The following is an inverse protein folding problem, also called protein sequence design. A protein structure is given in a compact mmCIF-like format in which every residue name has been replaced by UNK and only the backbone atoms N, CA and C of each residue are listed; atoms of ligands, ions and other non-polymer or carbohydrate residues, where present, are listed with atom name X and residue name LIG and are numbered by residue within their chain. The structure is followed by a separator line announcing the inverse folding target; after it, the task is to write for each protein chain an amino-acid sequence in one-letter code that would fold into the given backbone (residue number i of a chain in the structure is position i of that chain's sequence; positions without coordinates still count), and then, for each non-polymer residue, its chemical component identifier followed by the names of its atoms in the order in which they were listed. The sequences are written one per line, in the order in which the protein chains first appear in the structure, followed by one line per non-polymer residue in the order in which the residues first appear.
data_IF_820112629601
#
_entry.id   IF_820112629601
#
_cell.length_a   1.000
_cell.length_b   1.000
_cell.length_c   1.000
_cell.angle_alpha   90.00
_cell.angle_beta   90.00
_cell.angle_gamma   90.00
#
_symmetry.space_group_name_H-M   'P 1'
#
loop_
_entity.id
_entity.type
_entity.pdbx_description
1 polymer ?
#
# COMPACT_ATOMS: atom_id res chain seq x y z
N UNK A 1 -0.15 15.47 -15.69
CA UNK A 1 1.64 15.90 -14.69
C UNK A 1 2.21 14.82 -15.09
N UNK A 2 3.21 15.16 -15.56
CA UNK A 2 4.51 14.23 -15.82
C UNK A 2 5.07 13.80 -14.39
N UNK A 3 4.45 12.72 -13.62
CA UNK A 3 5.01 12.55 -12.49
C UNK A 3 6.94 11.98 -12.30
N UNK A 4 6.97 12.06 -13.39
CA UNK A 4 8.85 11.42 -13.44
C UNK A 4 9.50 12.47 -13.27
N UNK A 5 9.50 14.41 -13.57
CA UNK A 5 9.51 14.98 -12.65
C UNK A 5 9.60 14.61 -11.05
N UNK A 6 10.64 14.29 -10.40
CA UNK A 6 10.59 13.79 -9.31
C UNK A 6 10.76 14.95 -7.87
N UNK A 7 10.81 16.17 -8.73
CA UNK A 7 11.08 17.43 -7.81
C UNK A 7 9.76 17.45 -6.73
N UNK A 8 8.91 17.91 -8.46
CA UNK A 8 7.20 18.26 -7.98
C UNK A 8 6.70 17.17 -7.63
N UNK A 9 6.80 15.83 -7.75
CA UNK A 9 5.94 14.72 -7.16
C UNK A 9 6.29 14.74 -5.64
N UNK A 10 7.88 14.74 -4.97
CA UNK A 10 7.91 14.80 -3.46
C UNK A 10 7.45 16.25 -3.07
N UNK A 11 7.67 17.32 -3.71
CA UNK A 11 7.14 18.71 -3.40
C UNK A 11 5.16 18.73 -3.26
N UNK A 12 4.51 17.87 -3.76
CA UNK A 12 3.40 17.87 -3.66
C UNK A 12 3.00 16.63 -2.30
N UNK A 13 3.65 15.33 -2.37
CA UNK A 13 3.69 14.55 -1.27
C UNK A 13 3.64 15.53 0.00
N UNK A 14 4.80 16.18 -0.42
CA UNK A 14 5.10 17.31 1.27
C UNK A 14 4.14 18.12 1.60
N UNK A 15 3.83 18.31 0.29
CA UNK A 15 2.18 19.85 0.62
C UNK A 15 1.39 19.02 1.53
N UNK A 16 0.65 17.76 0.90
CA UNK A 16 -0.30 17.05 0.97
C UNK A 16 -0.72 16.55 2.79
N UNK A 17 1.49 16.21 3.15
CA UNK A 17 1.49 15.83 4.52
C UNK A 17 1.09 17.23 5.63
N UNK A 18 1.87 18.31 4.64
CA UNK A 18 1.85 19.41 5.82
C UNK A 18 0.13 20.07 5.90
N UNK A 19 -0.48 19.74 5.12
CA UNK A 19 -1.99 20.25 5.03
C UNK A 19 -2.79 19.12 5.81
N UNK A 20 -2.57 17.99 5.54
CA UNK A 20 -3.00 17.16 6.10
C UNK A 20 -3.03 16.65 7.91
N UNK A 21 -1.24 17.18 8.38
CA UNK A 21 -1.01 18.21 9.49
C UNK A 21 -1.74 19.29 10.02
N UNK A 22 -1.94 20.03 9.46
CA UNK A 22 -2.33 21.84 9.62
C UNK A 22 -4.07 21.22 9.44
N UNK A 23 -4.67 20.32 8.99
CA UNK A 23 -6.16 20.02 9.55
C UNK A 23 -6.39 19.56 11.00
N UNK A 24 -5.35 18.79 11.36
CA UNK A 24 -5.26 17.31 12.41
C UNK A 24 -5.07 18.41 13.83
N UNK A 25 -4.42 19.11 13.96
CA UNK A 25 -4.11 20.88 14.23
C UNK A 25 -4.96 21.49 14.88
N UNK A 26 -5.56 22.33 13.82
CA UNK A 26 -6.91 23.13 13.97
C UNK A 26 -7.86 22.37 14.48
N UNK A 27 -8.42 20.73 13.96
CA UNK A 27 -9.72 20.10 14.79
C UNK A 27 -9.45 20.09 16.42
N UNK A 28 -8.30 19.89 16.80
CA UNK A 28 -7.78 19.66 18.27
C UNK A 28 -7.81 21.15 18.52
N UNK A 29 -7.58 22.36 17.97
CA UNK A 29 -7.41 23.60 18.02
C UNK A 29 -8.68 24.19 18.45
N UNK A 30 -9.81 24.04 17.86
CA UNK A 30 -10.82 23.89 17.76
C UNK A 30 -11.96 23.71 19.41
N UNK A 31 -11.19 22.43 19.48
CA UNK A 31 -11.88 21.47 20.82
C UNK A 31 -11.60 22.21 21.69
N UNK A 32 -10.06 22.24 22.15
CA UNK A 32 -9.55 23.67 22.95
C UNK A 32 -10.21 24.53 23.54
N UNK A 33 -10.22 25.77 22.18
CA UNK A 33 -11.36 26.65 22.64
C UNK A 33 -12.71 26.73 22.65
N UNK A 34 -13.44 25.67 22.11
CA UNK A 34 -14.53 25.38 22.27
C UNK A 34 -14.71 24.59 24.34
N UNK A 35 -13.87 24.23 24.60
CA UNK A 35 -13.50 24.13 26.04
C UNK A 35 -13.64 25.41 26.97
N UNK A 36 -12.84 26.51 26.28
CA UNK A 36 -12.66 27.44 27.10
C UNK A 36 -13.44 28.58 26.71
N UNK A 37 -14.57 28.14 26.21
CA UNK A 37 -16.26 28.90 25.72
C UNK A 37 -15.72 30.25 25.11
N UNK A 38 -14.81 29.96 24.25
CA UNK A 38 -14.57 30.80 22.88
C UNK A 38 -14.72 30.32 21.57
N UNK A 39 -16.65 30.10 21.34
CA UNK A 39 -16.85 29.36 20.41
C UNK A 39 -16.76 29.77 18.75
N UNK A 40 -16.94 31.37 18.36
CA UNK A 40 -16.49 31.97 17.65
C UNK A 40 -15.06 31.36 16.72
N UNK A 41 -13.95 31.14 17.86
CA UNK A 41 -12.79 30.84 17.53
C UNK A 41 -12.33 29.73 17.41
N UNK A 42 -13.41 28.48 17.81
CA UNK A 42 -13.46 27.23 17.27
C UNK A 42 -14.50 27.09 16.07
N UNK A 43 -15.22 27.71 16.14
CA UNK A 43 -15.90 27.93 14.70
C UNK A 43 -14.67 28.19 13.42
N UNK A 44 -13.85 29.42 13.50
CA UNK A 44 -12.83 30.00 12.67
C UNK A 44 -11.98 28.21 12.82
N UNK A 45 -11.59 28.03 13.45
CA UNK A 45 -10.69 26.65 13.27
C UNK A 45 -11.00 25.48 12.50
N UNK A 46 -12.33 24.98 13.02
CA UNK A 46 -13.23 24.20 12.26
C UNK A 46 -13.30 23.94 10.73
N UNK A 47 -13.98 25.56 10.94
CA UNK A 47 -13.95 25.88 9.55
C UNK A 47 -12.36 25.84 8.11
N UNK A 48 -11.79 26.55 9.10
CA UNK A 48 -10.08 26.64 8.55
C UNK A 48 -9.60 24.93 8.45
N UNK A 49 -9.62 24.09 9.12
CA UNK A 49 -9.90 22.78 9.29
C UNK A 49 -9.72 21.97 7.40
N UNK A 50 -11.24 22.17 7.43
CA UNK A 50 -12.41 21.80 6.34
C UNK A 50 -11.44 22.35 4.93
N UNK A 51 -10.62 23.70 4.65
CA UNK A 51 -9.92 24.11 3.99
C UNK A 51 -8.70 23.61 3.99
N UNK A 52 -7.96 23.06 4.75
CA UNK A 52 -6.81 22.48 4.58
C UNK A 52 -7.12 20.66 4.36
N UNK A 53 -7.97 20.28 4.33
CA UNK A 53 -9.09 18.61 3.74
C UNK A 53 -8.97 19.61 2.49
N UNK A 54 -9.49 20.58 1.74
CA UNK A 54 -9.56 20.56 0.68
C UNK A 54 -8.62 20.88 -0.31
N UNK A 55 -7.15 21.75 0.36
CA UNK A 55 -6.24 21.94 -0.25
C UNK A 55 -5.21 20.37 -0.40
N UNK A 56 -5.36 19.50 0.97
CA UNK A 56 -5.01 17.82 0.35
C UNK A 56 -5.41 17.14 -0.22
N UNK A 57 -6.54 18.04 -0.39
CA UNK A 57 -7.14 16.76 -1.63
C UNK A 57 -6.97 17.36 -3.04
N UNK A 58 -6.39 18.33 -3.03
CA UNK A 58 -5.96 19.48 -4.40
C UNK A 58 -4.85 18.36 -4.58
N UNK A 59 -3.84 18.75 -3.84
CA UNK A 59 -2.89 17.69 -3.59
C UNK A 59 -2.63 16.11 -4.23
N UNK A 60 -3.63 15.81 -3.22
CA UNK A 60 -3.51 14.40 -3.94
C UNK A 60 -4.24 13.97 -5.19
N UNK A 61 -5.32 14.49 -5.29
CA UNK A 61 -5.51 14.52 -6.91
C UNK A 61 -4.43 14.65 -7.79
N UNK A 62 -3.55 15.69 -7.49
CA UNK A 62 -2.47 15.76 -8.92
C UNK A 62 -1.53 14.36 -8.90
N UNK A 63 -1.26 14.01 -7.71
CA UNK A 63 -0.68 12.73 -7.53
C UNK A 63 -1.51 11.66 -8.08
N UNK A 64 -2.24 11.08 -7.70
CA UNK A 64 -3.21 9.92 -7.92
C UNK A 64 -4.57 10.37 -8.92
N UNK A 65 -4.15 11.03 -10.30
CA UNK A 65 -5.03 11.70 -11.09
C UNK A 65 -5.75 10.11 -11.47
N UNK A 66 -5.74 8.81 -11.38
CA UNK A 66 -6.50 7.97 -11.25
C UNK A 66 -7.39 7.85 -10.98
N UNK A 67 -7.58 8.03 -9.83
CA UNK A 67 -8.58 8.33 -8.81
C UNK A 67 -9.77 9.06 -9.08
N UNK A 68 -9.81 10.36 -9.76
CA UNK A 68 -10.38 11.44 -9.65
C UNK A 68 -11.48 10.93 -10.62
N UNK A 69 -12.65 10.97 -10.22
CA UNK A 69 -13.83 10.34 -10.71
C UNK A 69 -15.23 12.05 -11.07
N UNK A 70 -15.01 12.33 -11.85
CA UNK A 70 -16.09 13.53 -12.43
C UNK A 70 -17.21 13.27 -12.74
N UNK A 71 -17.79 11.92 -13.39
CA UNK A 71 -19.16 11.47 -13.48
C UNK A 71 -18.67 10.29 -13.48
N UNK A 72 -19.46 9.70 -12.31
CA UNK A 72 -19.24 8.15 -12.09
C UNK A 72 -20.28 7.39 -12.91
N UNK A 73 -21.66 8.17 -13.26
CA UNK A 73 -22.51 7.84 -14.98
C UNK A 73 -21.53 7.07 -15.71
N UNK A 74 -20.53 7.78 -16.01
CA UNK A 74 -20.04 7.74 -16.89
C UNK A 74 -19.01 6.41 -17.60
N UNK A 75 -19.06 6.03 -15.53
CA UNK A 75 -17.73 4.82 -16.04
C UNK A 75 -18.65 3.65 -15.91
N UNK A 76 -17.80 2.67 -16.82
CA UNK A 76 -17.89 1.10 -16.71
C UNK A 76 -18.09 0.93 -15.29
N UNK A 77 -18.34 -0.27 -15.05
CA UNK A 77 -18.02 -1.33 -13.67
C UNK A 77 -16.91 -1.72 -13.40
N UNK A 78 -16.22 -2.21 -14.72
CA UNK A 78 -15.30 -2.38 -14.70
C UNK A 78 -13.90 -1.26 -13.95
N UNK A 79 -14.07 0.00 -14.57
CA UNK A 79 -13.48 1.06 -14.19
C UNK A 79 -13.69 1.45 -13.08
N UNK A 80 -14.91 1.54 -12.44
CA UNK A 80 -15.22 1.63 -11.53
C UNK A 80 -14.48 0.60 -10.12
N UNK A 81 -14.57 -0.64 -10.45
CA UNK A 81 -13.56 -1.42 -9.75
C UNK A 81 -12.65 -1.44 -9.66
N UNK A 82 -11.83 -1.00 -10.78
CA UNK A 82 -10.63 -0.29 -10.79
C UNK A 82 -9.68 0.62 -9.84
N UNK A 83 -10.76 1.80 -9.84
CA UNK A 83 -10.72 2.63 -9.22
C UNK A 83 -10.47 2.28 -7.46
N UNK A 84 -11.76 1.64 -7.32
CA UNK A 84 -11.72 1.05 -6.02
C UNK A 84 -10.56 0.12 -5.76
N UNK A 85 -10.45 -0.99 -6.33
CA UNK A 85 -8.88 -1.55 -6.43
C UNK A 85 -7.98 -0.81 -5.87
N UNK A 86 -7.53 0.40 -7.06
CA UNK A 86 -6.50 1.41 -6.38
C UNK A 86 -6.51 1.85 -5.19
N UNK A 87 -7.87 2.43 -4.87
CA UNK A 87 -7.79 2.83 -3.06
C UNK A 87 -7.79 2.06 -2.01
N UNK A 88 -8.05 0.61 -2.10
CA UNK A 88 -8.08 -0.19 -1.34
C UNK A 88 -6.35 -0.50 -0.81
N UNK A 89 -5.75 -0.80 -2.40
CA UNK A 89 -4.34 -0.92 -2.18
C UNK A 89 -3.03 -0.06 -2.14
N UNK A 90 -3.40 1.60 -2.17
CA UNK A 90 -3.13 2.62 -1.29
C UNK A 90 -3.26 2.37 0.34
N UNK A 91 -4.19 1.68 0.40
CA UNK A 91 -4.67 1.53 1.85
C UNK A 91 -3.74 0.87 2.36
N UNK A 92 -4.00 -0.66 1.94
CA UNK A 92 -2.84 -1.88 1.95
C UNK A 92 -1.47 -1.30 2.13
N UNK A 93 -0.97 -0.32 1.12
CA UNK A 93 0.42 -0.15 0.76
C UNK A 93 1.12 0.71 2.25
N UNK A 94 -0.62 1.83 2.77
CA UNK A 94 -0.08 2.35 3.82
C UNK A 94 0.17 2.02 5.02
N UNK A 95 -0.58 1.16 5.28
CA UNK A 95 -1.01 0.13 6.78
C UNK A 95 0.48 -0.93 6.61
N UNK A 96 0.98 -1.25 5.36
CA UNK A 96 2.26 -2.42 5.58
C UNK A 96 3.16 -1.44 5.84
N UNK A 97 3.60 -0.65 5.29
CA UNK A 97 4.67 0.18 5.95
C UNK A 97 4.52 0.93 7.04
N UNK A 98 3.50 1.00 7.67
CA UNK A 98 3.21 1.44 9.43
C UNK A 98 3.71 0.34 10.09
N UNK A 99 3.05 -1.04 9.94
CA UNK A 99 3.31 -2.47 11.01
C UNK A 99 4.60 -2.90 10.67
N UNK A 100 5.14 -3.17 9.43
CA UNK A 100 6.64 -3.67 8.83
C UNK A 100 7.75 -2.63 9.17
N UNK A 101 7.33 -1.41 9.19
CA UNK A 101 8.67 -0.45 8.68
C UNK A 101 8.93 0.41 10.00
N UNK A 102 7.41 1.56 9.63
CA UNK A 102 7.76 2.80 10.30
C UNK A 102 7.34 2.53 11.99
N UNK A 103 6.28 1.80 12.74
CA UNK A 103 6.20 1.29 13.80
C UNK A 103 7.51 0.84 14.99
N UNK A 104 7.80 -0.37 14.00
CA UNK A 104 9.34 -1.23 14.77
C UNK A 104 10.26 0.04 15.03
N UNK A 105 10.61 0.90 14.03
CA UNK A 105 11.85 1.76 13.74
C UNK A 105 11.36 2.53 14.85
N UNK A 106 10.33 3.20 15.10
CA UNK A 106 9.54 4.11 15.95
C UNK A 106 9.90 3.81 17.76
N UNK A 107 9.79 2.54 17.36
CA UNK A 107 9.61 1.72 18.41
C UNK A 107 11.06 1.35 19.34
N UNK A 108 12.13 1.15 18.26
CA UNK A 108 13.58 0.95 18.38
C UNK A 108 13.74 2.04 19.12
N UNK A 109 13.89 3.19 18.21
CA UNK A 109 14.23 4.39 18.63
C UNK A 109 13.73 4.67 20.18
N UNK A 110 12.29 4.76 20.17
CA UNK A 110 11.75 5.29 21.61
C UNK A 110 12.23 3.95 22.79
N UNK A 111 12.76 2.79 22.31
CA UNK A 111 13.36 2.10 23.75
C UNK A 111 15.11 3.06 23.60
N UNK A 112 15.51 2.94 22.82
CA UNK A 112 17.11 3.82 22.99
C UNK A 112 17.14 4.97 23.79
N UNK A 113 15.86 5.94 23.62
CA UNK A 113 15.77 7.08 24.71
C UNK A 113 15.11 6.82 26.04
N UNK A 114 14.82 5.50 26.07
CA UNK A 114 13.56 5.20 27.11
C UNK A 114 12.55 5.83 27.70
N UNK A 115 12.07 6.55 26.95
CA UNK A 115 10.45 6.51 26.86
C UNK A 115 9.39 5.29 26.89
N UNK A 116 9.50 4.77 27.30
CA UNK A 116 8.37 3.41 27.97
C UNK A 116 6.80 4.16 27.67
N UNK A 117 6.55 5.28 27.26
CA UNK A 117 4.85 6.04 26.87
C UNK A 117 5.27 5.92 25.17
N UNK A 118 5.80 6.40 24.87
CA UNK A 118 6.08 6.14 23.04
C UNK A 118 6.63 4.67 22.82
N UNK A 119 7.22 3.84 23.46
CA UNK A 119 7.00 2.70 23.28
C UNK A 119 5.42 1.99 23.25
N UNK A 120 5.03 2.15 24.34
CA UNK A 120 3.65 1.35 24.57
C UNK A 120 2.77 1.93 23.35
N UNK A 121 2.83 3.22 22.71
CA UNK A 121 1.74 3.94 21.57
C UNK A 121 2.21 3.04 20.57
N UNK A 122 3.57 3.21 20.26
CA UNK A 122 3.85 2.78 18.85
C UNK A 122 3.81 1.00 18.63
N UNK A 123 3.89 -0.03 20.02
CA UNK A 123 3.61 -1.17 19.82
C UNK A 123 2.01 -1.50 19.51
N UNK A 124 1.58 -0.37 20.19
CA UNK A 124 -0.46 -0.60 20.02
C UNK A 124 -0.91 -0.36 18.36
N UNK A 125 0.04 0.73 18.02
CA UNK A 125 -0.76 1.33 16.81
C UNK A 125 0.15 0.21 15.66
N UNK A 126 1.05 -0.09 15.80
CA UNK A 126 1.78 -1.39 15.20
C UNK A 126 0.57 -2.47 14.57
N UNK A 127 0.22 -2.67 16.24
CA UNK A 127 -0.96 -3.88 16.45
C UNK A 127 -2.24 -3.25 15.47
N UNK A 128 -2.89 -2.00 15.50
CA UNK A 128 -4.02 -1.63 14.66
C UNK A 128 -3.65 -1.58 13.62
N UNK A 129 -2.63 -0.99 13.00
CA UNK A 129 -2.20 -0.41 11.24
C UNK A 129 -2.20 -2.37 10.76
N UNK A 130 -1.38 -3.34 11.66
CA UNK A 130 -1.72 -4.77 11.04
C UNK A 130 -2.97 -5.31 10.78
N UNK A 131 -4.08 -5.15 11.99
CA UNK A 131 -5.20 -5.55 12.08
C UNK A 131 -6.08 -4.66 10.72
N UNK A 132 -5.54 -3.38 10.78
CA UNK A 132 -6.59 -2.39 9.28
C UNK A 132 -6.49 -3.10 8.03
N UNK A 133 -5.02 -3.66 7.73
CA UNK A 133 -4.51 -4.22 6.56
C UNK A 133 -5.02 -5.58 5.97
N UNK A 134 -5.48 -6.34 6.98
CA UNK A 134 -6.12 -7.47 7.22
C UNK A 134 -7.37 -7.13 6.88
N UNK A 135 -8.10 -6.28 7.52
CA UNK A 135 -9.64 -5.57 7.20
C UNK A 135 -9.91 -5.11 5.55
N UNK A 136 -8.91 -4.49 5.19
CA UNK A 136 -8.69 -4.16 3.87
C UNK A 136 -8.04 -5.21 2.77
N UNK A 137 -7.53 -5.93 2.83
CA UNK A 137 -7.19 -7.13 2.51
C UNK A 137 -8.15 -8.21 2.63
N UNK A 138 -9.02 -8.46 3.30
CA UNK A 138 -10.56 -8.89 3.37
C UNK A 138 -11.39 -8.38 2.39
N UNK A 139 -11.64 -6.98 2.57
CA UNK A 139 -12.31 -6.47 1.88
C UNK A 139 -12.18 -6.24 0.01
N UNK A 140 -10.76 -6.64 -0.32
CA UNK A 140 -10.10 -6.77 -1.62
C UNK A 140 -11.15 -8.13 -2.19
N UNK A 141 -10.93 -9.23 -0.95
CA UNK A 141 -11.18 -10.09 -1.39
C UNK A 141 -12.82 -10.72 -1.99
N UNK A 142 -13.78 -9.58 -0.80
CA UNK A 142 -15.08 -9.69 -0.72
C UNK A 142 -15.67 -8.93 -1.94
N UNK A 143 -15.20 -7.90 -2.57
CA UNK A 143 -15.62 -7.06 -3.76
C UNK A 143 -15.18 -8.02 -4.46
N UNK A 144 -14.10 -8.98 -5.06
CA UNK A 144 -13.95 -9.88 -6.13
C UNK A 144 -12.57 -8.70 -6.67
N UNK A 145 -12.02 -7.73 -5.88
CA UNK A 145 -11.17 -6.90 -6.82
C UNK A 145 -9.61 -7.67 -6.24
N UNK A 146 -9.14 -8.51 -5.71
CA UNK A 146 -8.18 -8.84 -5.40
C UNK A 146 -7.38 -9.40 -6.30
N UNK A 147 -7.88 -9.76 -7.29
CA UNK A 147 -6.92 -10.15 -8.59
C UNK A 147 -6.13 -8.66 -9.56
N UNK A 148 -7.09 -7.31 -9.01
CA UNK A 148 -6.80 -6.09 -9.66
C UNK A 148 -5.48 -5.65 -8.92
N UNK A 149 -5.48 -5.90 -7.16
CA UNK A 149 -4.79 -5.43 -6.74
C UNK A 149 -3.24 -5.97 -6.94
N UNK A 150 -3.53 -7.71 -6.75
CA UNK A 150 -2.33 -8.03 -7.03
C UNK A 150 -1.24 -8.08 -8.59
N UNK A 151 -2.34 -7.49 -9.36
CA UNK A 151 -1.90 -7.35 -10.59
C UNK A 151 -1.02 -5.85 -10.65
N UNK A 152 -1.19 -4.91 -9.99
CA UNK A 152 -0.55 -3.60 -9.75
C UNK A 152 0.85 -3.78 -8.70
N UNK A 153 0.90 -4.71 -7.53
CA UNK A 153 1.88 -4.77 -6.16
C UNK A 153 3.26 -5.71 -7.48
N UNK A 154 2.64 -6.91 -7.99
CA UNK A 154 3.12 -7.23 -8.98
C UNK A 154 4.27 -6.21 -10.47
N UNK A 155 3.36 -5.54 -10.86
CA UNK A 155 4.24 -4.53 -11.74
C UNK A 155 5.61 -3.16 -10.99
N UNK A 156 4.47 -2.83 -9.70
CA UNK A 156 5.67 -2.12 -8.49
C UNK A 156 6.97 -3.00 -8.62
N UNK A 157 6.57 -3.88 -8.03
CA UNK A 157 8.09 -4.81 -7.48
C UNK A 157 8.87 -5.00 -9.16
N UNK A 158 8.33 -5.09 -10.03
CA UNK A 158 9.16 -5.13 -11.41
C UNK A 158 10.00 -4.04 -11.65
N UNK A 159 9.08 -2.93 -11.43
CA UNK A 159 9.99 -1.67 -11.88
C UNK A 159 10.36 -1.01 -10.54
N UNK A 160 10.19 -1.65 -9.34
CA UNK A 160 11.49 -1.20 -8.37
C UNK A 160 12.75 -2.17 -8.52
N UNK A 161 12.15 -3.35 -8.78
CA UNK A 161 13.60 -4.32 -9.53
C UNK A 161 14.42 -3.78 -10.52
N UNK A 162 13.83 -3.42 -11.54
CA UNK A 162 14.35 -2.68 -12.64
C UNK A 162 15.43 -1.24 -12.17
N UNK A 163 14.60 -0.90 -11.67
CA UNK A 163 15.50 0.39 -10.84
C UNK A 163 16.98 -0.10 -10.16
N UNK A 164 16.39 -0.71 -9.01
CA UNK A 164 17.80 -1.46 -8.22
C UNK A 164 18.81 -2.16 -9.17
N UNK A 165 18.35 -2.90 -10.55
CA UNK A 165 19.49 -2.94 -11.31
C UNK A 165 19.88 -2.17 -12.32
N UNK A 166 19.27 -0.59 -12.35
CA UNK A 166 20.17 0.70 -13.17
C UNK A 166 19.95 0.33 -14.61
N UNK A 167 18.29 -0.38 -14.40
CA UNK A 167 18.18 -0.24 -16.31
C UNK A 167 16.91 0.62 -16.30
N UNK A 168 16.46 1.34 -17.37
CA UNK A 168 15.94 2.20 -17.63
C UNK A 168 14.95 1.93 -18.17
N UNK A 169 13.82 2.07 -17.90
CA UNK A 169 12.44 0.75 -17.91
C UNK A 169 12.37 0.75 -19.59
N UNK A 170 11.98 -0.75 -20.55
CA UNK A 170 11.68 -0.65 -21.51
C UNK A 170 10.73 -1.70 -21.62
N UNK A 171 9.30 -1.38 -21.91
CA UNK A 171 8.67 -2.46 -22.72
C UNK A 171 8.86 -3.96 -22.78
N UNK A 172 7.68 -4.70 -22.20
CA UNK A 172 7.01 -6.05 -22.15
C UNK A 172 7.96 -7.11 -22.87
N UNK A 173 8.20 -8.09 -22.45
CA UNK A 173 8.10 -9.54 -23.21
C UNK A 173 7.86 -10.38 -22.27
N UNK A 174 7.14 -11.18 -21.47
CA UNK A 174 6.67 -12.41 -20.75
C UNK A 174 8.04 -13.26 -21.10
N UNK A 175 8.50 -13.85 -20.01
CA UNK A 175 9.89 -14.49 -20.44
C UNK A 175 9.54 -16.44 -20.36
N UNK A 176 9.42 -16.68 -21.80
CA UNK A 176 9.66 -17.78 -21.91
C UNK A 176 9.85 -18.75 -21.36
N UNK A 177 10.63 -18.51 -20.71
CA UNK A 177 12.13 -19.58 -19.57
C UNK A 177 11.18 -20.25 -18.68
N UNK A 178 10.51 -21.59 -18.93
CA UNK A 178 10.36 -22.30 -17.33
C UNK A 178 11.04 -22.42 -16.32
N UNK A 179 12.18 -21.98 -16.30
CA UNK A 179 13.46 -21.77 -15.47
C UNK A 179 13.26 -20.65 -14.65
N UNK A 180 12.62 -19.49 -15.20
CA UNK A 180 12.63 -18.03 -14.55
C UNK A 180 10.96 -17.63 -14.49
N UNK A 181 10.17 -18.03 -15.06
CA UNK A 181 8.69 -17.73 -14.92
C UNK A 181 7.95 -17.93 -13.12
N UNK A 182 7.48 -17.23 -13.17
CA UNK A 182 7.10 -16.74 -11.81
C UNK A 182 6.27 -17.54 -11.88
N UNK A 183 5.32 -17.67 -10.26
CA UNK A 183 3.72 -17.99 -10.33
C UNK A 183 3.35 -17.45 -9.24
N UNK A 184 1.77 -17.15 -9.03
CA UNK A 184 1.21 -16.92 -8.36
C UNK A 184 0.29 -17.17 -7.81
N UNK A 185 -0.01 -17.79 -5.97
CA UNK A 185 -0.69 -18.41 -5.77
C UNK A 185 -2.38 -17.24 -5.81
N UNK A 186 -2.96 -18.05 -6.30
CA UNK A 186 -4.80 -17.18 -6.41
C UNK A 186 -5.64 -16.86 -5.32
N UNK A 187 -5.19 -18.01 -4.08
CA UNK A 187 -5.56 -17.65 -2.78
C UNK A 187 -4.97 -16.29 -1.57
N UNK A 188 -3.42 -16.22 -1.77
CA UNK A 188 -2.84 -15.09 -1.08
C UNK A 188 -1.94 -14.50 -1.70
N UNK A 189 -1.56 -14.84 -3.18
CA UNK A 189 -0.70 -13.92 -4.01
C UNK A 189 0.83 -13.67 -3.52
N UNK A 190 1.31 -15.05 -2.56
CA UNK A 190 2.39 -15.55 -2.61
C UNK A 190 3.19 -15.60 -3.90
N UNK A 191 3.87 -14.73 -4.65
CA UNK A 191 4.47 -15.35 -6.00
C UNK A 191 5.80 -15.94 -5.61
N UNK A 192 5.71 -17.63 -5.87
CA UNK A 192 6.63 -18.49 -5.95
C UNK A 192 7.83 -17.76 -7.32
N UNK A 193 9.01 -17.62 -7.40
CA UNK A 193 9.90 -16.80 -7.82
C UNK A 193 11.15 -18.01 -8.31
N UNK A 194 11.24 -19.01 -9.18
CA UNK A 194 12.30 -20.00 -9.64
C UNK A 194 13.78 -19.68 -9.09
N UNK A 195 13.92 -18.42 -9.08
CA UNK A 195 15.09 -18.03 -8.88
C UNK A 195 15.80 -17.82 -7.33
N UNK A 196 14.93 -17.39 -6.50
CA UNK A 196 15.09 -17.71 -5.25
C UNK A 196 14.51 -18.99 -4.81
N UNK A 197 13.51 -19.71 -5.23
CA UNK A 197 12.92 -20.69 -4.92
C UNK A 197 12.05 -20.56 -3.11
N UNK A 198 11.57 -21.57 -2.33
CA UNK A 198 11.27 -21.59 -1.58
C UNK A 198 11.68 -22.44 0.06
N UNK A 199 12.92 -21.74 0.45
CA UNK A 199 14.51 -22.62 1.24
C UNK A 199 13.49 -22.92 2.18
N UNK A 200 12.68 -22.15 3.20
CA UNK A 200 12.04 -22.37 4.61
C UNK A 200 10.90 -23.83 4.18
N UNK A 201 10.47 -23.79 3.21
CA UNK A 201 10.03 -25.25 3.08
C UNK A 201 10.56 -26.43 2.16
N UNK A 202 11.65 -25.67 2.26
CA UNK A 202 12.68 -27.09 1.02
C UNK A 202 13.00 -26.89 -0.23
N UNK A 203 12.28 -26.06 -1.13
CA UNK A 203 13.03 -25.78 -2.22
C UNK A 203 13.67 -24.89 -2.61
N UNK A 204 14.94 -25.04 -2.99
CA UNK A 204 16.49 -24.67 -3.38
C UNK A 204 15.87 -23.41 -4.13
N UNK A 205 17.10 -22.65 -4.52
CA UNK A 205 17.24 -21.50 -5.18
C UNK A 205 17.15 -22.31 -6.73
N UNK A 206 16.59 -21.72 -7.69
CA UNK A 206 17.01 -22.58 -8.74
C UNK A 206 15.69 -23.50 -9.45
N UNK A 207 14.54 -23.93 -8.73
CA UNK A 207 13.83 -24.51 -9.03
C UNK A 207 13.22 -24.40 -10.04
N UNK A 208 12.59 -24.83 -10.83
CA UNK A 208 11.69 -24.38 -11.56
C UNK A 208 10.01 -25.16 -10.99
N UNK A 209 8.85 -24.18 -11.40
CA UNK A 209 7.52 -24.61 -10.32
C UNK A 209 7.21 -26.17 -11.00
N UNK A 210 7.31 -26.36 -11.71
CA UNK A 210 7.34 -27.69 -12.55
C UNK A 210 7.82 -28.60 -11.76
N UNK A 211 9.11 -28.10 -11.12
CA UNK A 211 9.81 -29.46 -10.49
C UNK A 211 9.54 -29.58 -9.17
N UNK A 212 8.87 -28.73 -8.55
CA UNK A 212 8.26 -28.46 -7.06
C UNK A 212 7.39 -29.96 -6.98
N UNK A 213 7.70 -30.48 -5.36
CA UNK A 213 6.74 -31.66 -5.24
C UNK A 213 5.40 -31.17 -5.32
N UNK A 214 4.27 -32.23 -5.98
CA UNK A 214 3.13 -32.29 -5.30
C UNK A 214 2.16 -31.45 -3.87
N UNK A 215 2.76 -32.22 -2.90
CA UNK A 215 2.49 -31.88 -1.83
C UNK A 215 3.73 -30.42 -1.32
N UNK A 216 3.76 -29.81 -1.59
CA UNK A 216 4.14 -28.10 -1.47
C UNK A 216 2.48 -27.80 -1.19
N UNK A 217 2.84 -26.93 -0.06
CA UNK A 217 1.79 -25.73 -0.03
C UNK A 217 2.42 -24.64 0.37
N UNK A 218 1.74 -23.54 -0.26
CA UNK A 218 1.54 -22.23 -0.20
C UNK A 218 2.45 -21.55 1.32
N UNK A 219 3.58 -20.91 1.41
CA UNK A 219 4.19 -20.80 3.05
C UNK A 219 3.50 -19.80 3.54
N UNK A 220 2.25 -19.13 2.67
CA UNK A 220 1.51 -17.73 3.95
C UNK A 220 0.13 -18.79 3.63
N UNK A 221 -0.73 -19.05 2.82
CA UNK A 221 -1.96 -19.76 3.35
C UNK A 221 -2.66 -20.62 2.69
N UNK A 222 -1.33 -21.82 3.09
CA UNK A 222 -1.42 -23.27 3.24
C UNK A 222 -1.99 -24.31 1.75
N UNK A 223 -2.27 -23.04 0.80
CA UNK A 223 -2.98 -23.36 -0.18
C UNK A 223 -2.09 -24.58 -0.84
N UNK A 224 -2.60 -25.73 -1.89
CA UNK A 224 -1.69 -26.44 -2.81
C UNK A 224 -1.08 -25.69 -3.81
N UNK A 225 -0.11 -26.45 -4.30
CA UNK A 225 0.41 -25.95 -4.97
C UNK A 225 0.00 -25.52 -6.86
N UNK A 226 -1.70 -26.56 -6.95
CA UNK A 226 -2.57 -26.17 -8.00
C UNK A 226 -3.17 -24.92 -7.74
N UNK A 227 -2.92 -23.84 -6.84
CA UNK A 227 -3.86 -22.85 -6.67
C UNK A 227 -2.91 -22.03 -7.41
N UNK A 228 -1.84 -22.04 -7.44
CA UNK A 228 -0.80 -21.38 -8.42
C UNK A 228 -0.86 -21.45 -9.73
N UNK A 229 -0.68 -20.29 -10.52
CA UNK A 229 -0.99 -19.85 -12.02
C UNK A 229 0.17 -19.30 -12.67
N UNK A 230 0.56 -18.94 -13.97
CA UNK A 230 1.61 -18.22 -14.60
C UNK A 230 1.44 -17.19 -14.08
N UNK A 231 2.80 -16.32 -13.60
CA UNK A 231 1.90 -14.78 -13.09
C UNK A 231 2.79 -14.02 -14.89
N UNK A 232 1.59 -13.45 -15.27
CA UNK A 232 1.84 -12.56 -16.24
C UNK A 232 1.88 -10.97 -16.32
N UNK A 233 2.84 -10.30 -16.95
CA UNK A 233 2.99 -9.18 -16.22
C UNK A 233 2.49 -8.09 -17.26
#
# INVERSE_FOLDING_TARGET
MDLSNSNTAKNLEAAFGGESMANRKYLFFAEVTKKLGMSELSKLFKDTANQETEHAFAHFRLMHPELVVDDAKSLTEKQKKAIAARCLELAVEGETYEYETMYPGFTEEARADRDGKAVAEFETQEAESREHAEMFRKATHNFGLLTNVENHHARQYTEALETLNGKSAPHKKANDDPATQKWICRQCSMIYDPVVGDTDSGIAAGTAFKDIPEDWHCPICNATKKTFVPYEL
#
